data_IF_196978596022
#
_entry.id   IF_196978596022
#
_cell.length_a   1.000
_cell.length_b   1.000
_cell.length_c   1.000
_cell.angle_alpha   90.00
_cell.angle_beta   90.00
_cell.angle_gamma   90.00
#
_symmetry.space_group_name_H-M   'P 1'
#
loop_
_entity.id
_entity.type
_entity.pdbx_description
1 polymer ?
#
# COMPACT_ATOMS: atom_id res chain seq x y z
N UNK A 1 -1.20 15.06 19.22
CA UNK A 1 -1.35 14.12 18.04
C UNK A 1 -1.63 12.46 18.08
N UNK A 2 -1.52 11.82 17.70
CA UNK A 2 -2.05 10.47 17.67
C UNK A 2 -0.78 9.46 17.94
N UNK A 3 0.44 10.38 17.55
CA UNK A 3 1.69 10.02 17.35
C UNK A 3 2.42 10.49 18.14
N UNK A 4 3.05 10.35 18.57
CA UNK A 4 3.79 11.74 19.90
C UNK A 4 5.08 11.68 19.27
N UNK A 5 5.71 12.63 18.95
CA UNK A 5 6.47 13.47 18.63
C UNK A 5 7.94 12.47 18.29
N UNK A 6 8.55 11.88 19.59
CA UNK A 6 9.50 10.99 19.74
C UNK A 6 9.39 9.62 18.65
N UNK A 7 8.19 9.56 18.02
CA UNK A 7 7.91 8.64 17.28
C UNK A 7 7.43 8.56 15.92
N UNK A 8 8.08 9.94 15.31
CA UNK A 8 7.53 10.32 14.07
C UNK A 8 9.13 10.57 13.62
N UNK A 9 9.29 10.01 11.90
CA UNK A 9 10.52 9.98 11.00
C UNK A 9 10.66 11.63 10.88
N UNK A 10 12.35 11.65 10.84
CA UNK A 10 13.30 10.84 10.94
C UNK A 10 13.68 10.64 12.53
N UNK A 11 13.33 9.49 13.16
CA UNK A 11 13.88 9.06 14.40
C UNK A 11 14.96 9.74 15.22
N UNK A 12 14.59 10.39 16.41
CA UNK A 12 15.93 11.18 16.76
C UNK A 12 16.78 10.48 17.60
N UNK A 13 16.50 9.61 18.19
CA UNK A 13 17.27 8.55 19.51
C UNK A 13 16.03 7.25 19.54
N UNK A 14 16.28 5.89 19.48
CA UNK A 14 16.19 5.19 19.52
C UNK A 14 15.61 4.58 21.19
N UNK A 15 16.25 4.81 22.10
CA UNK A 15 15.79 5.29 23.54
C UNK A 15 14.42 6.19 23.28
N UNK A 16 14.16 7.14 23.10
CA UNK A 16 13.35 7.99 23.10
C UNK A 16 12.24 7.64 22.53
N UNK A 17 12.52 6.64 21.46
CA UNK A 17 11.15 5.87 20.68
C UNK A 17 11.04 5.19 21.31
N UNK A 18 11.64 4.44 21.85
CA UNK A 18 11.39 2.90 22.14
C UNK A 18 10.31 3.28 23.70
N UNK A 19 10.86 4.11 24.99
CA UNK A 19 10.36 4.78 25.86
C UNK A 19 8.99 5.25 25.31
N UNK A 20 8.78 5.81 24.51
CA UNK A 20 7.54 6.69 24.35
C UNK A 20 6.28 5.56 23.57
N UNK A 21 7.06 4.62 22.72
CA UNK A 21 6.17 3.67 22.06
C UNK A 21 5.96 2.20 23.45
N UNK A 22 6.56 2.41 24.26
CA UNK A 22 6.34 1.53 25.46
C UNK A 22 5.27 2.54 26.82
N UNK A 23 5.47 3.73 26.45
CA UNK A 23 4.18 4.32 27.41
C UNK A 23 3.14 5.06 26.33
N UNK A 24 2.68 4.65 25.41
CA UNK A 24 1.93 4.81 24.43
C UNK A 24 2.17 4.57 22.65
N UNK A 25 2.01 3.78 22.74
CA UNK A 25 2.01 2.82 21.24
C UNK A 25 0.91 2.97 20.26
N UNK A 26 -0.36 3.61 20.43
CA UNK A 26 -1.53 3.09 19.77
C UNK A 26 -1.61 3.96 18.70
N UNK A 27 -0.71 5.14 18.53
CA UNK A 27 -0.82 5.93 17.40
C UNK A 27 0.00 5.28 16.23
N UNK A 28 1.22 4.45 16.59
CA UNK A 28 2.27 3.73 15.90
C UNK A 28 1.68 2.45 15.60
N UNK A 29 0.80 1.62 16.24
CA UNK A 29 0.04 0.61 16.41
C UNK A 29 -1.32 0.83 15.49
N UNK A 30 -1.92 1.65 15.34
CA UNK A 30 -2.84 2.12 14.38
C UNK A 30 -2.41 1.94 13.13
N UNK A 31 -1.56 3.29 13.09
CA UNK A 31 -1.09 3.42 11.45
C UNK A 31 -0.36 2.13 10.57
N UNK A 32 0.29 0.86 10.87
CA UNK A 32 0.41 -0.10 10.55
C UNK A 32 -0.82 -1.08 10.79
N UNK A 33 -1.85 -0.83 11.34
CA UNK A 33 -2.93 -1.35 11.01
C UNK A 33 -3.75 -1.05 9.87
N UNK A 34 -4.11 0.43 9.76
CA UNK A 34 -4.01 1.21 8.78
C UNK A 34 -3.48 0.18 7.63
N UNK A 35 -2.17 0.44 7.44
CA UNK A 35 -1.70 -0.03 6.44
C UNK A 35 -1.89 -1.02 6.08
N UNK A 36 -2.45 -2.71 7.07
CA UNK A 36 -2.62 -3.94 6.71
C UNK A 36 -3.71 -3.56 6.06
N UNK A 37 -5.00 -3.12 6.71
CA UNK A 37 -6.07 -2.66 6.10
C UNK A 37 -6.80 -2.59 4.71
N UNK A 38 -5.45 -0.92 4.51
CA UNK A 38 -5.18 -0.61 2.48
C UNK A 38 -5.01 -1.92 2.12
N UNK A 39 -4.03 -2.83 2.51
CA UNK A 39 -3.81 -4.13 1.57
C UNK A 39 -4.81 -4.64 1.06
N UNK A 40 -5.68 -4.89 2.50
CA UNK A 40 -7.10 -5.75 2.35
C UNK A 40 -7.97 -5.11 1.12
N UNK A 41 -8.38 -3.48 1.38
CA UNK A 41 -8.92 -2.86 -0.07
C UNK A 41 -8.61 -2.98 -1.04
N UNK A 42 -7.21 -2.80 -1.53
CA UNK A 42 -6.41 -3.02 -2.30
C UNK A 42 -6.69 -4.49 -2.65
N UNK A 43 -7.03 -5.44 -2.71
CA UNK A 43 -7.60 -7.07 -3.37
C UNK A 43 -9.04 -6.57 -3.91
N UNK A 44 -9.42 -5.60 -3.60
CA UNK A 44 -11.26 -5.64 -4.28
C UNK A 44 -10.70 -4.75 -5.58
N UNK A 45 -9.92 -3.57 -5.53
CA UNK A 45 -9.26 -2.82 -6.34
C UNK A 45 -9.29 -3.90 -7.40
N UNK A 46 -7.96 -5.05 -7.16
CA UNK A 46 -7.18 -4.94 -8.09
C UNK A 46 -8.20 -6.46 -8.92
N UNK A 47 -9.28 -7.35 -7.87
CA UNK A 47 -10.68 -7.90 -8.58
C UNK A 47 -11.16 -6.38 -9.76
N UNK A 48 -11.51 -5.21 -9.68
CA UNK A 48 -11.89 -4.73 -9.81
C UNK A 48 -11.49 -4.28 -11.59
N UNK A 49 -9.93 -4.00 -10.75
CA UNK A 49 -9.00 -3.86 -12.49
C UNK A 49 -9.56 -4.95 -13.59
N UNK A 50 -8.98 -6.44 -12.94
CA UNK A 50 -9.42 -7.98 -13.95
C UNK A 50 -10.47 -7.19 -14.59
N UNK A 51 -11.68 -7.06 -14.00
CA UNK A 51 -12.52 -6.58 -15.00
C UNK A 51 -12.96 -5.44 -16.20
N UNK A 52 -12.42 -4.73 -15.89
CA UNK A 52 -11.41 -3.75 -16.61
C UNK A 52 -10.65 -3.51 -17.78
N UNK A 53 -9.80 -4.39 -17.76
CA UNK A 53 -8.83 -5.06 -18.63
C UNK A 53 -8.94 -6.29 -19.07
N UNK A 54 -9.67 -7.37 -18.76
CA UNK A 54 -10.00 -8.50 -19.32
C UNK A 54 -10.07 -8.72 -20.92
N UNK A 55 -10.68 -7.54 -21.29
CA UNK A 55 -11.46 -7.40 -22.68
C UNK A 55 -10.37 -7.33 -23.69
N UNK A 56 -9.07 -7.07 -23.37
CA UNK A 56 -7.77 -6.82 -23.97
C UNK A 56 -7.16 -8.27 -24.07
N UNK A 57 -6.74 -8.22 -22.49
CA UNK A 57 -6.26 -10.04 -23.12
C UNK A 57 -6.50 -10.57 -21.61
N UNK A 58 -7.25 -11.72 -21.35
CA UNK A 58 -7.91 -12.14 -20.26
C UNK A 58 -6.28 -12.98 -19.76
N UNK A 59 -5.48 -14.17 -20.19
CA UNK A 59 -4.64 -14.11 -20.28
C UNK A 59 -3.94 -13.28 -18.62
N UNK A 60 -2.99 -12.04 -19.79
CA UNK A 60 -2.22 -11.15 -19.13
C UNK A 60 -3.39 -10.63 -17.69
N UNK A 61 -4.57 -9.90 -17.84
CA UNK A 61 -5.06 -9.66 -16.75
C UNK A 61 -5.06 -10.63 -15.59
N UNK A 62 -5.04 -11.82 -15.92
CA UNK A 62 -5.70 -12.80 -14.89
C UNK A 62 -4.31 -13.11 -14.59
N UNK A 63 -3.12 -12.99 -14.69
CA UNK A 63 -2.03 -12.95 -14.25
C UNK A 63 -0.96 -11.72 -13.39
N UNK A 64 -1.74 -10.55 -14.10
CA UNK A 64 -2.02 -9.42 -12.93
C UNK A 64 -2.59 -9.67 -11.99
N UNK A 65 -3.84 -9.68 -12.15
CA UNK A 65 -4.76 -10.63 -10.82
C UNK A 65 -3.92 -11.56 -9.28
N UNK A 66 -3.48 -12.57 -10.03
CA UNK A 66 -2.30 -13.05 -9.28
C UNK A 66 -1.44 -12.07 -8.46
N UNK A 67 -0.59 -12.03 -9.41
CA UNK A 67 0.56 -11.23 -8.93
C UNK A 67 0.23 -9.91 -8.00
N UNK A 68 -1.03 -9.12 -7.88
CA UNK A 68 -1.69 -8.36 -7.00
C UNK A 68 -2.01 -9.01 -6.09
N UNK A 69 -2.68 -10.22 -6.18
CA UNK A 69 -3.47 -10.68 -4.53
C UNK A 69 -2.21 -11.06 -4.12
N UNK A 70 -0.84 -11.48 -4.40
CA UNK A 70 0.02 -12.10 -3.71
C UNK A 70 1.05 -10.60 -2.80
N UNK A 71 0.77 -9.81 -3.81
CA UNK A 71 1.87 -8.72 -3.02
C UNK A 71 1.00 -8.16 -2.21
N UNK A 72 -0.67 -7.47 -2.47
CA UNK A 72 -1.62 -7.67 -1.27
C UNK A 72 -1.47 -8.29 0.54
N UNK A 73 -1.53 -9.59 -0.03
CA UNK A 73 -1.32 -10.76 1.10
C UNK A 73 0.02 -10.45 1.73
N UNK A 74 1.10 -10.66 1.12
CA UNK A 74 2.50 -10.13 1.59
C UNK A 74 2.82 -8.80 2.18
N UNK A 75 1.77 -7.65 1.76
CA UNK A 75 1.49 -6.34 2.09
C UNK A 75 1.07 -6.61 3.64
N UNK A 76 -0.23 -7.31 4.08
CA UNK A 76 -0.71 -7.58 5.03
C UNK A 76 0.04 -8.49 6.07
N UNK A 77 0.87 -9.67 5.60
CA UNK A 77 2.00 -10.32 6.85
C UNK A 77 3.00 -9.42 7.15
N UNK A 78 3.35 -8.86 5.96
CA UNK A 78 4.67 -7.69 6.44
C UNK A 78 4.06 -6.72 7.82
N UNK A 79 2.73 -5.62 7.35
CA UNK A 79 2.05 -4.81 8.25
C UNK A 79 1.72 -5.55 9.48
N UNK A 80 1.35 -7.00 9.50
CA UNK A 80 1.33 -7.54 11.09
C UNK A 80 2.27 -8.15 11.66
N UNK A 81 3.72 -8.49 11.04
CA UNK A 81 4.81 -8.61 11.67
C UNK A 81 5.19 -7.19 12.49
N UNK A 82 5.10 -6.36 11.24
CA UNK A 82 5.29 -4.89 12.32
C UNK A 82 4.83 -4.60 13.62
N UNK A 83 3.59 -4.77 13.47
CA UNK A 83 2.66 -4.57 14.71
C UNK A 83 3.03 -5.38 15.76
N UNK A 84 2.91 -6.44 15.28
CA UNK A 84 3.91 -7.60 16.61
C UNK A 84 5.57 -7.40 16.80
N UNK A 85 6.10 -6.83 16.32
CA UNK A 85 7.50 -6.40 16.47
C UNK A 85 7.78 -5.14 17.47
N UNK A 86 6.56 -4.58 16.97
CA UNK A 86 6.66 -2.96 17.89
C UNK A 86 6.02 -3.34 19.16
N UNK A 87 5.15 -4.14 19.48
CA UNK A 87 4.66 -4.81 20.70
C UNK A 87 5.29 -5.49 21.32
N UNK A 88 6.35 -6.26 20.91
CA UNK A 88 7.28 -6.95 21.71
C UNK A 88 8.33 -6.10 21.98
N UNK A 89 8.85 -5.18 21.60
CA UNK A 89 9.86 -4.63 21.59
C UNK A 89 9.03 -3.18 23.05
N UNK A 90 7.95 -2.49 22.94
CA UNK A 90 7.15 -1.98 23.57
C UNK A 90 7.20 -2.72 25.30
N UNK A 91 6.74 -3.77 25.07
CA UNK A 91 6.53 -4.64 26.35
C UNK A 91 8.03 -5.09 26.81
N UNK A 92 9.44 -5.21 26.15
CA UNK A 92 10.78 -5.63 26.73
C UNK A 92 10.78 -4.41 27.26
N UNK A 93 11.33 -3.38 26.61
CA UNK A 93 11.70 -2.28 27.06
C UNK A 93 11.96 -1.48 28.03
N UNK A 94 10.82 -1.66 29.11
CA UNK A 94 10.14 -1.85 30.86
C UNK A 94 10.89 -2.43 31.63
N UNK A 95 11.78 -3.55 31.11
CA UNK A 95 12.32 -4.28 31.88
C UNK A 95 14.09 -4.53 31.77
N UNK A 96 14.35 -4.43 30.37
CA UNK A 96 15.43 -4.58 29.84
C UNK A 96 15.81 -3.87 28.40
N UNK A 97 15.60 -2.54 28.86
CA UNK A 97 15.53 -1.36 27.74
C UNK A 97 17.25 -1.44 27.00
N UNK A 98 17.96 -2.02 27.61
CA UNK A 98 19.37 -2.13 26.69
C UNK A 98 19.26 -3.37 25.80
N UNK A 99 18.40 -4.26 26.06
CA UNK A 99 18.31 -5.19 24.99
C UNK A 99 17.07 -4.66 23.47
N UNK A 100 16.02 -4.28 24.32
CA UNK A 100 15.39 -4.13 23.41
C UNK A 100 15.65 -2.78 22.44
N UNK A 101 16.80 -1.54 22.84
CA UNK A 101 17.29 -0.53 21.84
C UNK A 101 18.46 -1.51 20.84
N UNK A 102 19.34 -2.44 21.50
CA UNK A 102 20.06 -3.10 20.89
C UNK A 102 19.57 -3.88 19.49
N UNK A 103 18.13 -5.03 20.09
CA UNK A 103 17.48 -5.17 19.03
C UNK A 103 16.86 -4.26 17.95
N UNK A 104 16.45 -3.22 18.02
CA UNK A 104 15.80 -2.00 17.68
C UNK A 104 16.93 -1.41 16.49
N UNK A 105 17.99 -1.62 16.99
CA UNK A 105 19.18 -1.21 16.20
C UNK A 105 20.15 -1.66 15.56
N UNK A 106 19.55 -3.43 15.52
CA UNK A 106 20.58 -4.23 14.96
C UNK A 106 20.23 -4.02 13.67
N UNK A 107 21.25 -4.50 12.56
CA UNK A 107 21.42 -4.07 11.38
C UNK A 107 19.95 -4.90 10.70
N UNK A 108 18.88 -4.11 10.16
CA UNK A 108 17.64 -4.53 9.46
C UNK A 108 18.14 -5.39 8.71
N UNK A 109 18.26 -6.81 8.68
CA UNK A 109 18.59 -8.17 7.57
C UNK A 109 16.99 -7.71 6.17
N UNK A 110 17.76 -7.78 5.10
CA UNK A 110 16.78 -7.35 4.01
C UNK A 110 15.31 -7.96 4.36
N UNK A 111 14.43 -7.61 4.68
CA UNK A 111 13.25 -7.69 5.12
C UNK A 111 12.24 -8.82 3.26
N UNK A 112 12.96 -10.42 3.26
CA UNK A 112 12.07 -10.58 1.67
C UNK A 112 10.89 -9.85 1.82
N UNK A 113 9.70 -10.21 2.64
CA UNK A 113 8.57 -9.71 2.27
C UNK A 113 8.16 -8.32 2.13
N UNK A 114 9.02 -7.11 2.42
CA UNK A 114 9.44 -5.85 2.60
C UNK A 114 9.52 -5.56 0.84
N UNK A 115 10.86 -6.49 0.38
CA UNK A 115 11.46 -6.37 -1.27
C UNK A 115 10.42 -7.10 -2.14
N UNK A 116 10.17 -8.20 -1.97
CA UNK A 116 8.85 -8.57 -2.83
C UNK A 116 7.49 -7.91 -2.80
N UNK A 117 7.17 -7.56 -1.64
CA UNK A 117 6.36 -6.50 -1.95
C UNK A 117 6.29 -5.77 -3.26
N UNK A 118 7.24 -4.70 -2.71
CA UNK A 118 7.68 -3.72 -4.02
C UNK A 118 8.12 -4.59 -5.19
N UNK A 119 8.64 -5.08 -5.19
CA UNK A 119 8.71 -6.08 -6.79
C UNK A 119 7.28 -6.03 -7.40
N UNK A 120 6.60 -7.01 -6.50
CA UNK A 120 5.53 -7.60 -6.85
C UNK A 120 4.38 -6.47 -7.19
N UNK A 121 4.29 -5.95 -6.68
CA UNK A 121 3.67 -4.57 -6.42
C UNK A 121 3.87 -3.39 -7.75
N UNK A 122 5.53 -3.41 -8.09
CA UNK A 122 5.51 -2.45 -9.16
C UNK A 122 5.31 -3.67 -10.94
N UNK A 123 5.54 -5.02 -10.78
CA UNK A 123 5.08 -6.03 -11.73
C UNK A 123 3.47 -6.02 -11.64
N UNK A 124 2.63 -5.28 -11.20
CA UNK A 124 1.22 -5.64 -10.99
C UNK A 124 0.87 -4.12 -11.90
N UNK A 125 1.22 -2.95 -11.60
CA UNK A 125 1.13 -1.72 -12.00
C UNK A 125 1.34 -1.70 -13.51
N UNK A 126 2.57 -2.69 -13.31
CA UNK A 126 2.86 -2.12 -14.60
C UNK A 126 2.33 -2.79 -16.01
N UNK A 127 1.46 -4.13 -15.31
CA UNK A 127 0.73 -5.17 -16.30
C UNK A 127 -0.57 -4.43 -16.38
N UNK A 128 -1.00 -4.24 -15.71
CA UNK A 128 -2.67 -3.34 -15.28
C UNK A 128 -2.00 -2.31 -16.46
N UNK A 129 -1.24 -1.58 -16.25
CA UNK A 129 -1.05 -0.09 -16.81
C UNK A 129 -0.53 0.02 -18.37
N UNK A 130 -0.08 -1.29 -18.91
CA UNK A 130 0.09 -1.66 -20.30
C UNK A 130 -1.28 -2.46 -20.75
N UNK A 131 -1.97 -2.80 -20.09
CA UNK A 131 -3.45 -3.21 -20.39
C UNK A 131 -4.34 -1.65 -20.53
N UNK A 132 -4.42 -0.99 -19.54
CA UNK A 132 -5.00 0.16 -19.49
C UNK A 132 -5.12 1.06 -20.40
N UNK A 133 -3.49 1.14 -21.04
CA UNK A 133 -3.49 1.98 -22.47
C UNK A 133 -4.30 1.44 -23.54
N UNK A 134 -4.11 0.24 -23.64
CA UNK A 134 -5.34 -0.42 -24.79
C UNK A 134 -6.50 -0.27 -24.74
N UNK A 135 -7.47 -0.23 -23.58
CA UNK A 135 -8.76 0.46 -23.17
C UNK A 135 -9.19 1.31 -23.41
N UNK A 136 -10.37 1.76 -23.08
CA UNK A 136 -10.88 3.30 -23.34
C UNK A 136 -11.41 3.78 -22.03
N UNK A 137 -10.53 3.16 -21.32
CA UNK A 137 -10.08 4.25 -19.68
C UNK A 137 -9.26 5.22 -20.05
N UNK A 138 -9.18 6.21 -19.16
CA UNK A 138 -8.52 7.05 -18.63
C UNK A 138 -7.16 7.10 -19.02
N UNK A 139 -6.31 7.54 -19.69
CA UNK A 139 -5.18 7.06 -20.05
C UNK A 139 -4.16 7.83 -18.90
N UNK A 140 -4.63 9.09 -18.34
CA UNK A 140 -3.80 9.16 -17.23
C UNK A 140 -3.80 8.19 -15.96
N UNK A 141 -4.88 7.31 -16.21
CA UNK A 141 -5.01 6.15 -15.09
C UNK A 141 -3.73 5.29 -15.12
N UNK A 142 -3.50 4.63 -16.61
CA UNK A 142 -2.48 4.26 -16.73
C UNK A 142 -1.30 4.86 -16.67
N UNK A 143 -1.01 6.42 -17.31
CA UNK A 143 0.50 6.79 -16.81
C UNK A 143 0.72 6.76 -15.02
N UNK A 144 -0.19 7.04 -14.41
CA UNK A 144 -0.53 6.96 -12.88
C UNK A 144 0.35 5.63 -12.71
N UNK A 145 -0.38 4.37 -13.17
CA UNK A 145 -0.03 3.32 -12.53
C UNK A 145 1.76 2.67 -13.12
N UNK A 146 2.35 3.79 -14.32
CA UNK A 146 3.31 3.67 -14.94
C UNK A 146 4.44 4.22 -13.68
N UNK A 147 3.79 5.15 -13.50
CA UNK A 147 4.72 6.28 -12.31
C UNK A 147 4.85 5.13 -11.15
N UNK A 148 3.71 4.80 -10.58
CA UNK A 148 4.15 4.13 -9.56
C UNK A 148 4.98 2.59 -9.60
N UNK A 149 4.59 1.97 -11.03
CA UNK A 149 6.10 0.83 -11.22
C UNK A 149 7.17 1.60 -10.81
N UNK A 150 7.31 2.76 -11.79
CA UNK A 150 8.86 3.46 -12.01
C UNK A 150 8.80 3.36 -10.60
N UNK A 151 8.53 4.17 -9.52
CA UNK A 151 8.57 4.66 -8.15
C UNK A 151 8.81 2.74 -6.94
N UNK A 152 8.04 2.29 -7.30
CA UNK A 152 7.93 0.76 -6.46
C UNK A 152 9.31 -0.09 -7.07
N UNK A 153 9.81 0.24 -8.24
CA UNK A 153 10.83 -0.37 -8.65
C UNK A 153 12.76 0.36 -8.38
N UNK A 154 12.63 1.45 -8.03
CA UNK A 154 13.61 2.61 -7.64
C UNK A 154 13.21 1.34 -5.72
N UNK A 155 12.37 1.93 -5.64
CA UNK A 155 12.15 1.34 -3.93
C UNK A 155 12.75 -0.45 -3.71
N UNK A 156 11.83 -1.09 -4.76
CA UNK A 156 12.93 -2.65 -4.66
C UNK A 156 13.97 -2.60 -4.85
N UNK A 157 14.99 -1.93 -5.77
CA UNK A 157 16.48 -1.34 -5.62
C UNK A 157 16.91 -1.14 -4.33
N UNK A 158 16.41 -0.13 -3.84
CA UNK A 158 17.22 0.69 -2.67
C UNK A 158 17.23 -0.36 -1.66
N UNK A 159 15.64 -1.16 -1.17
CA UNK A 159 15.33 -1.94 -0.30
C UNK A 159 16.32 -3.05 -0.47
N UNK A 160 16.60 -3.70 -1.75
CA UNK A 160 17.52 -5.20 -2.14
C UNK A 160 18.76 -4.93 -1.32
N UNK A 161 19.00 -3.71 -1.95
CA UNK A 161 20.43 -2.88 -1.38
C UNK A 161 21.21 -2.93 0.20
N UNK A 162 20.28 -3.03 0.77
CA UNK A 162 19.55 -2.55 2.34
C UNK A 162 19.92 -0.95 2.68
N UNK A 163 19.80 0.12 1.38
CA UNK A 163 19.35 1.73 2.11
C UNK A 163 18.32 2.18 1.96
N UNK A 164 18.04 1.89 3.95
CA UNK A 164 16.56 2.18 4.37
C UNK A 164 16.59 3.13 4.38
N UNK A 165 17.20 4.30 4.22
CA UNK A 165 16.73 5.82 4.48
C UNK A 165 16.55 6.13 3.04
N UNK A 166 16.69 5.77 1.63
CA UNK A 166 16.13 5.95 0.29
C UNK A 166 14.78 5.43 0.43
N UNK A 167 14.67 4.17 0.78
CA UNK A 167 13.45 3.89 1.12
C UNK A 167 11.88 4.59 1.32
N UNK A 168 12.24 5.41 2.42
CA UNK A 168 11.25 6.39 2.82
C UNK A 168 11.15 7.69 1.84
N UNK A 169 11.79 8.19 0.93
CA UNK A 169 11.50 9.06 -0.25
C UNK A 169 10.79 8.12 -1.29
N UNK A 170 10.95 6.95 -1.45
CA UNK A 170 10.44 6.17 -2.54
C UNK A 170 8.69 6.52 -1.66
N UNK A 171 9.08 5.23 -0.26
CA UNK A 171 7.18 5.37 0.11
C UNK A 171 6.46 6.93 -0.12
N UNK A 172 7.22 7.78 0.08
CA UNK A 172 6.44 9.19 -0.01
C UNK A 172 5.87 9.40 -1.06
N UNK A 173 6.71 9.08 -2.36
CA UNK A 173 6.00 8.97 -4.10
C UNK A 173 5.05 8.18 -3.99
N UNK A 174 5.29 6.88 -3.90
CA UNK A 174 4.23 5.78 -3.77
C UNK A 174 3.00 6.14 -3.42
N UNK A 175 3.31 6.58 -1.82
CA UNK A 175 1.98 6.34 -0.85
C UNK A 175 1.23 7.92 -1.24
N UNK A 176 1.88 8.61 -2.64
CA UNK A 176 0.77 9.53 -2.65
C UNK A 176 0.63 9.60 -3.95
N UNK A 177 0.66 9.00 -4.61
CA UNK A 177 0.57 8.85 -6.27
C UNK A 177 -0.33 7.62 -6.52
N UNK A 178 0.94 6.42 -6.22
CA UNK A 178 0.63 5.06 -6.76
C UNK A 178 -0.78 4.87 -5.66
N UNK A 179 -0.68 5.00 -4.62
CA UNK A 179 -2.08 4.89 -3.44
C UNK A 179 -3.08 6.00 -3.79
N UNK A 180 -3.85 6.83 -2.80
CA UNK A 180 -4.47 7.51 -2.87
C UNK A 180 -5.17 8.57 -4.43
N UNK A 181 -4.16 8.63 -5.17
CA UNK A 181 -4.60 9.47 -6.11
C UNK A 181 -4.73 8.55 -7.50
N UNK A 182 -4.41 6.80 -7.47
CA UNK A 182 -4.46 6.14 -8.46
C UNK A 182 -6.03 5.36 -7.90
N UNK A 183 -5.90 5.07 -6.66
CA UNK A 183 -7.23 4.49 -6.56
C UNK A 183 -8.73 5.43 -6.30
N UNK A 184 -8.14 6.54 -5.81
CA UNK A 184 -9.56 7.93 -5.88
C UNK A 184 -10.18 8.37 -7.25
N UNK A 185 -8.69 8.30 -8.44
CA UNK A 185 -9.34 8.07 -10.22
C UNK A 185 -9.93 6.85 -10.00
N UNK A 186 -9.47 5.61 -10.34
CA UNK A 186 -10.49 4.30 -10.71
C UNK A 186 -11.88 4.40 -9.90
N UNK A 187 -12.29 4.65 -8.56
CA UNK A 187 -13.65 4.56 -7.48
C UNK A 187 -14.09 6.08 -8.20
N UNK A 188 -13.93 7.06 -8.67
CA UNK A 188 -14.50 8.38 -9.25
C UNK A 188 -14.99 7.86 -10.61
N UNK A 189 -14.36 6.90 -11.52
CA UNK A 189 -14.45 6.21 -12.78
C UNK A 189 -15.91 5.58 -12.69
N UNK A 190 -15.85 4.62 -11.54
CA UNK A 190 -16.40 3.72 -11.30
C UNK A 190 -18.22 3.83 -10.95
N UNK A 191 -17.76 5.04 -9.83
CA UNK A 191 -19.28 5.52 -9.44
C UNK A 191 -19.86 6.82 -10.49
N UNK A 192 -18.63 7.12 -11.03
CA UNK A 192 -19.74 7.99 -12.98
C UNK A 192 -20.08 6.99 -14.07
N UNK A 193 -19.90 5.68 -13.63
CA UNK A 193 -20.56 4.64 -15.04
C UNK A 193 -21.92 3.60 -14.27
N UNK A 194 -21.55 4.06 -12.83
CA UNK A 194 -23.12 3.34 -11.90
C UNK A 194 -24.24 4.45 -12.02
N UNK A 195 -23.39 5.54 -12.39
CA UNK A 195 -24.56 6.88 -12.07
C UNK A 195 -25.34 6.83 -13.46
N UNK A 196 -24.63 6.57 -14.72
CA UNK A 196 -24.75 6.49 -15.86
C UNK A 196 -25.87 5.08 -16.13
N UNK A 197 -25.66 4.33 -15.02
CA UNK A 197 -26.58 3.12 -15.69
C UNK A 197 -27.68 3.21 -14.89
N UNK A 198 -28.24 4.30 -14.06
CA UNK A 198 -29.35 4.24 -13.47
C UNK A 198 -31.08 4.73 -14.19
N UNK A 199 -31.41 3.93 -14.31
CA UNK A 199 -32.33 4.73 -15.28
C UNK A 199 -33.58 5.72 -14.81
N UNK A 200 -33.98 6.82 -15.79
CA UNK A 200 -34.51 7.32 -15.59
C UNK A 200 -36.29 7.01 -15.24
N UNK A 201 -36.61 7.17 -14.13
CA UNK A 201 -38.11 6.50 -13.74
C UNK A 201 -39.09 6.85 -15.39
N UNK A 202 -39.68 6.28 -15.61
CA UNK A 202 -40.53 6.68 -16.77
C UNK A 202 -41.29 7.57 -15.81
N UNK A 203 -41.93 9.25 -16.74
CA UNK A 203 -42.88 9.90 -16.46
C UNK A 203 -43.99 9.01 -16.06
N UNK A 204 -44.60 9.03 -15.20
CA UNK A 204 -45.88 8.22 -15.06
C UNK A 204 -46.91 8.69 -15.34
N UNK A 205 -48.06 8.15 -16.48
CA UNK A 205 -48.56 8.53 -17.37
C UNK A 205 -49.78 9.25 -16.47
N UNK A 206 -50.03 10.39 -16.85
CA UNK A 206 -51.40 10.90 -16.25
C UNK A 206 -52.34 10.65 -16.30
N UNK A 207 -52.97 9.96 -15.51
CA UNK A 207 -54.50 8.90 -15.86
C UNK A 207 -55.47 10.47 -15.79
N UNK A 208 -56.06 9.96 -17.38
CA UNK A 208 -57.18 10.58 -17.67
C UNK A 208 -58.62 10.47 -17.01
#
# INVERSE_FOLDING_TARGET
MLVPAAQQLPISSSQAYLASLADNPTGTLLFNWLYALVAVWALIGIVTVYYRVRGVSEAWAFFGTIVGAIAGFLTIVFAVQQVASLQYLASIYRAKSDIAVAMFEAPVEVNPFRVTTFLLTAAWFLVVSLLMLQTSLPRLLAYLGLVATADLSFGFVVAALGLNSLVVYAALIAGLVGGPVFWAGLGYLLRREADATTPVAAPTPAVR
#
